data_IF_513395967563
#
_entry.id   IF_513395967563
#
_cell.length_a   1.000
_cell.length_b   1.000
_cell.length_c   1.000
_cell.angle_alpha   90.00
_cell.angle_beta   90.00
_cell.angle_gamma   90.00
#
_symmetry.space_group_name_H-M   'P 1'
#
loop_
_entity.id
_entity.type
_entity.pdbx_description
1 polymer ?
#
# COMPACT_ATOMS: atom_id res chain seq x y z
N UNK A 1 72.94 41.46 19.57
CA UNK A 1 72.95 41.23 21.25
C UNK A 1 71.08 40.66 21.40
N UNK A 2 71.27 39.52 22.22
CA UNK A 2 69.83 39.05 22.22
C UNK A 2 69.46 37.93 20.92
N UNK A 3 69.28 36.69 20.72
CA UNK A 3 69.40 35.36 21.78
C UNK A 3 67.20 35.60 21.39
N UNK A 4 66.35 34.75 21.36
CA UNK A 4 66.79 33.15 21.46
C UNK A 4 65.06 32.88 20.98
N UNK A 5 64.89 31.66 20.31
CA UNK A 5 63.94 30.41 19.97
C UNK A 5 61.92 30.65 20.19
N UNK A 6 61.60 29.40 19.41
CA UNK A 6 60.51 28.61 19.67
C UNK A 6 59.25 28.81 18.01
N UNK A 7 59.25 27.78 17.90
CA UNK A 7 59.24 26.05 17.95
C UNK A 7 57.65 26.37 17.71
N UNK A 8 56.95 25.30 16.48
CA UNK A 8 56.07 25.02 16.35
C UNK A 8 55.84 23.86 15.03
N UNK A 9 55.64 22.49 14.72
CA UNK A 9 54.72 21.45 14.72
C UNK A 9 54.45 21.15 13.82
N UNK A 10 54.85 20.01 12.57
CA UNK A 10 54.22 19.26 12.61
C UNK A 10 53.12 19.03 11.65
N UNK A 11 53.01 18.02 10.47
CA UNK A 11 52.41 16.97 10.13
C UNK A 11 50.60 16.96 9.94
N UNK A 12 49.74 16.83 9.67
CA UNK A 12 49.49 16.05 8.94
C UNK A 12 47.85 16.55 7.83
N UNK A 13 47.72 16.34 6.54
CA UNK A 13 46.72 16.81 6.00
C UNK A 13 45.42 15.62 6.53
N UNK A 14 44.49 16.12 6.81
CA UNK A 14 43.35 15.26 7.34
C UNK A 14 42.43 14.85 6.17
N UNK A 15 42.42 13.20 5.26
CA UNK A 15 41.42 13.60 4.32
C UNK A 15 40.08 12.96 4.97
N UNK A 16 39.28 14.36 5.33
CA UNK A 16 37.75 14.07 5.38
C UNK A 16 37.13 13.08 4.54
N UNK A 17 37.17 11.94 4.20
CA UNK A 17 36.44 10.96 3.49
C UNK A 17 35.12 10.74 4.28
N UNK A 18 34.07 11.49 3.87
CA UNK A 18 32.69 11.80 4.05
C UNK A 18 31.91 10.58 3.39
N UNK A 19 31.30 9.48 4.09
CA UNK A 19 30.55 8.99 3.40
C UNK A 19 29.41 9.65 2.83
N UNK A 20 28.77 8.67 1.47
CA UNK A 20 27.67 8.86 0.98
C UNK A 20 26.46 9.56 2.62
N UNK A 21 25.68 10.53 2.00
CA UNK A 21 24.43 10.61 2.84
C UNK A 21 23.50 9.27 3.22
N UNK A 22 23.40 9.16 4.14
CA UNK A 22 22.45 7.61 3.98
C UNK A 22 20.76 8.36 3.84
N UNK A 23 19.83 7.43 2.64
CA UNK A 23 18.67 7.72 2.08
C UNK A 23 17.94 8.07 3.27
N UNK A 24 17.36 9.71 3.34
CA UNK A 24 16.17 9.69 4.03
C UNK A 24 15.28 8.29 4.11
N UNK A 25 15.42 8.18 5.52
CA UNK A 25 13.89 7.19 6.36
C UNK A 25 12.77 7.74 5.90
N UNK A 26 12.04 7.65 5.23
CA UNK A 26 10.41 7.65 4.62
C UNK A 26 10.03 6.76 5.52
N UNK A 27 9.20 7.74 6.59
CA UNK A 27 7.65 7.48 7.30
C UNK A 27 6.82 7.12 6.53
N UNK A 28 6.14 5.87 6.30
CA UNK A 28 4.96 5.82 5.55
C UNK A 28 3.46 6.34 6.17
N UNK A 29 2.87 7.30 5.44
CA UNK A 29 1.29 7.76 6.03
C UNK A 29 0.62 6.15 6.26
N UNK A 30 -0.36 6.66 7.14
CA UNK A 30 -1.48 5.61 7.75
C UNK A 30 -1.93 4.88 5.93
N UNK A 31 -2.34 5.77 5.33
CA UNK A 31 -3.20 5.91 4.52
C UNK A 31 -2.53 4.68 3.23
N UNK A 32 -1.05 5.40 2.92
CA UNK A 32 0.03 4.42 2.48
C UNK A 32 -0.28 2.76 3.08
N UNK A 33 -0.28 2.81 4.22
CA UNK A 33 -0.10 1.40 4.90
C UNK A 33 -1.41 0.98 4.66
N UNK A 34 -2.64 1.75 4.95
CA UNK A 34 -4.00 0.58 4.11
C UNK A 34 -3.66 0.68 3.41
N UNK A 35 -3.27 0.92 2.20
CA UNK A 35 -3.48 0.98 0.58
C UNK A 35 -2.55 -0.37 0.46
N UNK A 36 -1.25 -0.82 0.96
CA UNK A 36 -0.18 -2.22 1.01
C UNK A 36 -1.29 -2.88 1.89
N UNK A 37 -1.52 -2.70 2.40
CA UNK A 37 -2.49 -3.79 3.14
C UNK A 37 -3.83 -4.18 2.72
N UNK A 38 -4.15 -3.24 1.76
CA UNK A 38 -5.44 -3.72 0.84
C UNK A 38 -5.12 -4.09 -0.32
N UNK A 39 -3.97 -3.93 -0.81
CA UNK A 39 -3.41 -4.72 -1.90
C UNK A 39 -2.98 -6.03 -1.89
N UNK A 40 -2.15 -6.05 -0.69
CA UNK A 40 -1.88 -7.47 -0.34
C UNK A 40 -2.79 -8.72 -0.14
N UNK A 41 -4.27 -7.92 0.45
CA UNK A 41 -5.33 -8.90 0.72
C UNK A 41 -5.91 -8.96 -0.44
N UNK A 42 -6.04 -8.44 -1.45
CA UNK A 42 -6.20 -8.42 -2.81
C UNK A 42 -5.76 -10.13 -3.83
N UNK A 43 -4.33 -9.80 -3.09
CA UNK A 43 -4.35 -10.91 -3.97
C UNK A 43 -4.58 -12.57 -3.87
N UNK A 44 -5.13 -12.52 -2.76
CA UNK A 44 -5.89 -13.64 -2.25
C UNK A 44 -7.12 -13.95 -3.45
N UNK A 45 -7.57 -12.75 -3.53
CA UNK A 45 -8.23 -13.00 -4.29
C UNK A 45 -8.32 -13.90 -6.45
N UNK A 46 -9.10 -14.62 -6.64
CA UNK A 46 -8.84 -15.67 -7.54
C UNK A 46 -10.21 -15.14 -8.39
N UNK A 47 -10.50 -15.22 -9.69
CA UNK A 47 -11.59 -15.45 -10.67
C UNK A 47 -12.22 -16.17 -10.29
N UNK A 48 -13.87 -15.98 -10.58
CA UNK A 48 -14.96 -16.72 -10.15
C UNK A 48 -15.59 -16.64 -8.83
N UNK A 49 -14.52 -16.12 -7.97
CA UNK A 49 -14.81 -15.52 -6.44
C UNK A 49 -16.33 -14.85 -6.27
N UNK A 50 -17.01 -15.13 -5.08
CA UNK A 50 -17.80 -14.23 -4.78
C UNK A 50 -17.25 -13.40 -2.99
N UNK A 51 -17.33 -11.87 -3.36
CA UNK A 51 -16.57 -11.69 -2.61
C UNK A 51 -17.21 -11.12 -1.29
N UNK A 52 -17.03 -10.92 -0.11
CA UNK A 52 -17.48 -9.92 0.82
C UNK A 52 -17.20 -8.76 0.67
N UNK A 53 -17.76 -7.46 0.37
CA UNK A 53 -17.10 -6.21 0.19
C UNK A 53 -17.04 -5.67 1.64
N UNK A 54 -15.92 -5.38 2.43
CA UNK A 54 -15.93 -4.92 3.44
C UNK A 54 -16.00 -3.01 3.43
N UNK A 55 -16.37 -2.63 4.52
CA UNK A 55 -16.73 -1.01 4.66
C UNK A 55 -15.32 -0.15 5.31
N UNK A 56 -15.22 0.77 4.67
CA UNK A 56 -13.70 1.78 5.32
C UNK A 56 -12.83 1.99 4.28
N UNK A 57 -11.90 2.70 5.26
CA UNK A 57 -10.52 3.34 3.96
C UNK A 57 -9.77 2.26 3.73
N UNK A 58 -9.50 1.36 4.26
CA UNK A 58 -9.08 0.22 3.75
C UNK A 58 -9.41 -0.26 2.87
N UNK A 59 -10.69 -1.13 2.97
CA UNK A 59 -11.53 -1.95 1.93
C UNK A 59 -11.71 -1.17 0.88
N UNK A 60 -11.69 0.33 1.09
CA UNK A 60 -11.94 0.90 -0.27
C UNK A 60 -10.68 1.02 -1.11
N UNK A 61 -9.50 0.69 -0.62
CA UNK A 61 -8.46 0.84 -1.41
C UNK A 61 -8.44 -0.93 -2.16
N UNK A 62 -9.17 -1.45 -1.24
CA UNK A 62 -8.81 -2.94 -1.78
C UNK A 62 -10.21 -3.20 -2.91
N UNK A 63 -11.56 -2.46 -3.07
CA UNK A 63 -12.16 -2.69 -4.14
C UNK A 63 -11.90 -1.65 -5.10
N UNK A 64 -11.20 -0.65 -5.21
CA UNK A 64 -10.46 0.33 -5.99
C UNK A 64 -9.48 -0.69 -7.07
N UNK A 65 -8.46 -1.49 -6.19
CA UNK A 65 -8.10 -2.44 -6.74
C UNK A 65 -8.59 -3.43 -7.37
N UNK A 66 -9.46 -4.60 -7.01
CA UNK A 66 -10.55 -5.43 -7.69
C UNK A 66 -11.04 -4.88 -8.78
N UNK A 67 -11.68 -3.36 -8.88
CA UNK A 67 -12.24 -2.60 -9.97
C UNK A 67 -11.22 -2.81 -11.19
N UNK A 68 -9.80 -2.05 -10.63
CA UNK A 68 -9.10 -2.13 -11.76
C UNK A 68 -8.62 -3.98 -12.41
N UNK A 69 -8.27 -4.57 -11.39
CA UNK A 69 -8.16 -5.89 -12.15
C UNK A 69 -8.98 -6.10 -12.78
N UNK A 70 -10.22 -6.20 -12.74
CA UNK A 70 -11.28 -7.00 -13.46
C UNK A 70 -11.57 -5.79 -14.89
N UNK A 71 -10.94 -4.65 -15.08
CA UNK A 71 -11.10 -3.69 -15.92
C UNK A 71 -9.73 -4.34 -16.89
N UNK A 72 -8.72 -4.68 -16.34
CA UNK A 72 -7.25 -5.39 -17.20
C UNK A 72 -7.80 -6.54 -17.47
N UNK A 73 -8.81 -7.47 -17.47
CA UNK A 73 -9.10 -8.41 -17.59
C UNK A 73 -8.15 -10.03 -16.84
N UNK A 74 -7.65 -9.14 -15.39
CA UNK A 74 -6.64 -10.01 -14.90
C UNK A 74 -7.75 -11.02 -13.70
N UNK A 75 -9.07 -10.30 -13.28
CA UNK A 75 -10.03 -11.02 -12.85
C UNK A 75 -10.94 -11.12 -13.47
N UNK A 76 -12.20 -12.08 -13.45
CA UNK A 76 -13.10 -12.80 -14.15
C UNK A 76 -13.79 -13.07 -13.35
N UNK A 77 -15.53 -12.62 -13.13
CA UNK A 77 -16.13 -13.99 -12.93
C UNK A 77 -16.57 -13.26 -11.62
N UNK A 78 -15.85 -12.09 -11.02
CA UNK A 78 -16.03 -11.56 -9.59
C UNK A 78 -17.57 -11.59 -9.45
N UNK A 79 -17.92 -12.02 -7.91
CA UNK A 79 -19.48 -11.50 -7.59
C UNK A 79 -18.90 -10.65 -6.25
N UNK A 80 -19.81 -9.70 -6.09
CA UNK A 80 -19.42 -8.87 -4.66
C UNK A 80 -20.32 -8.78 -3.81
N UNK A 81 -20.30 -9.04 -2.49
CA UNK A 81 -21.54 -8.89 -1.45
C UNK A 81 -21.02 -7.56 -0.67
N UNK A 82 -21.68 -5.83 -1.01
CA UNK A 82 -21.60 -4.69 0.04
C UNK A 82 -21.98 -5.32 1.24
N UNK A 83 -21.05 -4.77 2.11
CA UNK A 83 -21.63 -4.82 3.65
C UNK A 83 -22.23 -3.44 4.15
N UNK A 84 -22.35 -1.94 3.06
CA UNK A 84 -23.01 -0.98 3.56
C UNK A 84 -23.41 -0.28 1.86
N UNK A 85 -24.12 0.84 1.91
CA UNK A 85 -24.29 1.46 1.15
C UNK A 85 -23.74 2.11 0.22
N UNK A 86 -22.25 2.30 1.25
CA UNK A 86 -21.20 3.55 0.85
C UNK A 86 -19.87 2.09 0.07
N UNK A 87 -19.85 1.51 0.28
CA UNK A 87 -19.59 0.02 -0.28
C UNK A 87 -20.30 -0.25 -1.53
N UNK A 88 -21.43 -0.78 -1.72
CA UNK A 88 -22.22 -0.67 -3.18
C UNK A 88 -22.26 0.32 -4.32
N UNK A 89 -22.26 1.68 -3.87
CA UNK A 89 -22.11 2.96 -4.19
C UNK A 89 -20.63 2.68 -5.06
N UNK A 90 -19.35 2.43 -4.43
CA UNK A 90 -17.85 2.71 -4.68
C UNK A 90 -18.34 1.30 -5.79
N UNK A 91 -18.59 0.05 -5.04
CA UNK A 91 -18.26 -0.96 -6.36
C UNK A 91 -19.02 -0.81 -7.16
N UNK A 92 -20.16 -0.50 -7.11
CA UNK A 92 -21.02 -0.42 -8.64
C UNK A 92 -20.18 1.04 -9.36
N UNK A 93 -20.02 1.60 -9.15
CA UNK A 93 -19.04 2.29 -9.76
C UNK A 93 -17.98 2.00 -10.49
N UNK A 94 -17.64 1.40 -9.80
CA UNK A 94 -16.21 0.56 -10.63
C UNK A 94 -16.26 -0.87 -11.13
N UNK A 95 -17.93 -0.72 -11.53
CA UNK A 95 -18.10 -2.20 -12.38
C UNK A 95 -18.14 -3.46 -12.06
N UNK A 96 -18.09 -3.22 -10.35
CA UNK A 96 -18.40 -4.67 -10.30
C UNK A 96 -19.22 -5.62 -9.87
N UNK A 97 -19.47 -6.68 -10.59
CA UNK A 97 -20.67 -7.30 -10.34
C UNK A 97 -21.11 -7.51 -8.95
N UNK A 98 -22.90 -7.03 -8.81
CA UNK A 98 -23.17 -7.26 -6.93
C UNK A 98 -23.60 -8.29 -6.87
N UNK A 99 -24.42 -8.47 -5.84
CA UNK A 99 -25.21 -9.38 -4.94
C UNK A 99 -25.53 -8.91 -3.92
N UNK A 100 -26.21 -10.09 -2.93
CA UNK A 100 -26.41 -10.12 -1.40
C UNK A 100 -26.39 -11.85 -1.08
N UNK A 101 -26.17 -11.97 0.27
CA UNK A 101 -26.25 -13.03 1.57
C UNK A 101 -27.11 -13.76 1.02
N UNK A 102 -28.54 -13.29 0.71
CA UNK A 102 -29.84 -13.93 0.13
C UNK A 102 -29.56 -14.92 -0.79
N UNK A 103 -29.00 -14.30 -1.87
CA UNK A 103 -28.36 -14.91 -3.23
C UNK A 103 -27.23 -16.06 -2.63
N UNK A 104 -25.91 -15.66 -2.54
CA UNK A 104 -24.74 -16.15 -2.28
C UNK A 104 -24.84 -15.87 -0.88
N UNK A 105 -25.67 -17.24 0.26
CA UNK A 105 -25.16 -17.49 1.66
C UNK A 105 -23.72 -17.94 2.33
N UNK A 106 -22.91 -18.16 0.76
CA UNK A 106 -21.51 -18.55 0.64
C UNK A 106 -21.14 -17.59 0.31
N UNK A 107 -19.74 -16.85 1.17
CA UNK A 107 -18.61 -16.04 0.36
C UNK A 107 -17.08 -16.86 0.80
N UNK A 108 -16.27 -16.54 -0.85
CA UNK A 108 -15.08 -17.29 -0.73
C UNK A 108 -14.37 -16.80 -0.06
N UNK A 109 -14.42 -15.41 -0.12
CA UNK A 109 -13.21 -14.62 1.18
C UNK A 109 -14.15 -13.34 1.50
N UNK A 110 -13.73 -13.01 2.79
CA UNK A 110 -14.45 -11.59 3.05
C UNK A 110 -13.13 -11.20 3.91
N UNK A 111 -12.86 -9.83 3.52
CA UNK A 111 -11.83 -9.15 4.55
C UNK A 111 -12.06 -8.54 5.90
#
# INVERSE_FOLDING_TARGET
MALAFFGSKTTTASTNTTAPPSPPHRILTQDELKKIAAYKAVEFVESGMVLGLGTGSTAKHAIDRIGELLHQGKLTNIIGVPTSTKTHEQALSLGIPLSDLETHPVLDLAP
#
